data_IF_556141554907
#
_entry.id   IF_556141554907
#
_cell.length_a   1.000
_cell.length_b   1.000
_cell.length_c   1.000
_cell.angle_alpha   90.00
_cell.angle_beta   90.00
_cell.angle_gamma   90.00
#
_symmetry.space_group_name_H-M   'P 1'
#
loop_
_entity.id
_entity.type
_entity.pdbx_description
1 polymer ?
#
# COMPACT_ATOMS: atom_id res chain seq x y z
N UNK A 1 15.09 -5.10 8.62
CA UNK A 1 15.68 -4.30 9.37
C UNK A 1 14.25 -4.20 10.84
N UNK A 2 14.54 -4.61 12.03
CA UNK A 2 13.81 -4.03 13.09
C UNK A 2 13.38 -2.73 13.49
N UNK A 3 12.09 -1.79 12.99
CA UNK A 3 11.99 -0.53 13.62
C UNK A 3 11.95 -0.34 14.68
N UNK A 4 10.55 -1.01 15.08
CA UNK A 4 10.14 -1.44 16.20
C UNK A 4 10.14 -2.39 16.90
N UNK A 5 9.57 -3.15 18.09
CA UNK A 5 9.30 -4.59 18.25
C UNK A 5 8.35 -4.78 17.54
N UNK A 6 7.42 -3.97 17.02
CA UNK A 6 6.12 -4.70 16.07
C UNK A 6 6.27 -3.73 14.63
N UNK A 7 7.48 -3.32 14.62
CA UNK A 7 7.48 -3.16 13.13
C UNK A 7 8.76 -3.65 12.57
N UNK A 8 9.17 -4.74 11.22
CA UNK A 8 9.52 -5.29 10.99
C UNK A 8 9.52 -5.17 9.17
N UNK A 9 10.51 -4.47 8.66
CA UNK A 9 10.65 -3.97 7.14
C UNK A 9 11.56 -4.11 6.42
N UNK A 10 11.85 -4.55 5.44
CA UNK A 10 13.19 -5.18 4.55
C UNK A 10 13.20 -4.38 3.46
N UNK A 11 14.49 -4.33 3.21
CA UNK A 11 14.82 -4.05 1.20
C UNK A 11 15.12 -5.17 0.84
N UNK A 12 14.14 -5.66 0.29
CA UNK A 12 14.19 -7.20 -0.69
C UNK A 12 12.89 -7.54 -1.43
N UNK A 13 13.03 -8.33 -2.43
CA UNK A 13 12.09 -8.68 -3.49
C UNK A 13 11.02 -9.25 -2.77
N UNK A 14 10.10 -9.01 -2.83
CA UNK A 14 8.69 -9.63 -2.13
C UNK A 14 8.84 -11.40 -2.27
N UNK A 15 8.91 -11.79 -3.12
CA UNK A 15 9.00 -13.33 -3.44
C UNK A 15 9.61 -14.17 -2.73
N UNK A 16 11.06 -13.56 -1.68
CA UNK A 16 12.59 -13.83 -1.19
C UNK A 16 11.90 -13.64 0.57
N UNK A 17 10.84 -12.64 0.68
CA UNK A 17 10.15 -12.47 1.83
C UNK A 17 9.10 -13.34 1.86
N UNK A 18 8.57 -13.45 1.04
CA UNK A 18 7.35 -14.46 1.50
C UNK A 18 7.90 -15.89 1.75
N UNK A 19 9.03 -16.91 1.25
CA UNK A 19 8.91 -17.79 0.80
C UNK A 19 9.73 -17.94 2.49
N UNK A 20 10.00 -17.07 3.26
CA UNK A 20 10.81 -17.22 4.54
C UNK A 20 9.27 -17.93 5.83
N UNK A 21 8.15 -17.34 5.22
CA UNK A 21 6.79 -17.93 6.10
C UNK A 21 6.33 -19.08 5.77
N UNK A 22 5.67 -20.15 6.79
CA UNK A 22 4.65 -20.83 6.44
C UNK A 22 3.26 -20.60 6.07
N UNK A 23 2.23 -21.56 5.43
CA UNK A 23 0.99 -21.10 5.45
C UNK A 23 0.44 -20.33 6.46
N UNK A 24 -0.50 -19.72 5.91
CA UNK A 24 -1.59 -18.52 6.63
C UNK A 24 -0.75 -18.39 8.14
N UNK A 25 0.88 -17.76 7.54
CA UNK A 25 1.06 -17.09 9.51
C UNK A 25 0.67 -16.28 8.98
N UNK A 26 0.32 -14.91 8.57
CA UNK A 26 -0.48 -13.69 8.42
C UNK A 26 -2.01 -13.98 8.51
N UNK A 27 -2.30 -12.74 9.36
CA UNK A 27 -3.74 -12.74 9.99
C UNK A 27 -4.42 -12.13 8.32
N UNK A 28 -4.08 -10.89 8.06
CA UNK A 28 -4.22 -9.66 6.98
C UNK A 28 -3.14 -9.76 6.43
N UNK A 29 -2.93 -9.44 4.73
CA UNK A 29 -2.29 -8.98 3.89
C UNK A 29 -3.01 -7.61 3.08
N UNK A 30 -2.27 -6.46 3.68
CA UNK A 30 -2.86 -5.16 2.45
C UNK A 30 -1.39 -4.88 2.13
N UNK A 31 -1.94 -4.69 0.69
CA UNK A 31 -1.10 -5.02 -0.07
C UNK A 31 -1.54 -3.70 -1.71
N UNK A 32 -0.25 -3.09 -1.94
CA UNK A 32 -0.57 -2.48 -3.01
C UNK A 32 0.59 -2.19 -4.09
N UNK A 33 0.26 -4.00 -5.18
CA UNK A 33 1.29 -4.04 -5.91
C UNK A 33 1.46 -2.37 -7.35
N UNK A 34 2.29 -2.90 -7.97
CA UNK A 34 2.64 -2.13 -9.21
C UNK A 34 1.10 -3.09 -10.07
N UNK A 35 0.17 -1.76 -10.60
CA UNK A 35 -0.62 -2.30 -11.60
C UNK A 35 -0.53 -2.73 -12.94
N UNK A 36 0.80 -2.37 -13.74
CA UNK A 36 0.84 -2.87 -14.82
C UNK A 36 0.32 -1.25 -16.44
N UNK A 37 0.41 -0.32 -15.59
CA UNK A 37 -0.52 0.32 -16.36
C UNK A 37 0.40 1.36 -17.26
N UNK A 38 1.39 1.58 -16.60
CA UNK A 38 2.65 2.54 -17.40
C UNK A 38 2.78 3.71 -16.71
N UNK A 39 1.74 3.73 -15.29
CA UNK A 39 2.02 4.92 -14.48
C UNK A 39 3.75 5.59 -14.03
N UNK A 40 4.62 4.52 -14.17
CA UNK A 40 6.48 5.52 -14.38
C UNK A 40 6.65 5.64 -15.50
N UNK A 41 5.63 5.63 -16.66
CA UNK A 41 6.03 6.01 -18.02
C UNK A 41 6.22 7.68 -18.39
N UNK A 42 7.17 8.49 -18.70
CA UNK A 42 7.40 9.51 -19.20
C UNK A 42 5.96 10.14 -19.94
N UNK A 43 4.95 9.00 -20.81
CA UNK A 43 3.52 9.50 -21.56
C UNK A 43 3.02 9.90 -20.23
N UNK A 44 2.95 9.12 -19.13
CA UNK A 44 1.95 9.55 -18.11
C UNK A 44 2.43 10.73 -16.95
N UNK A 45 3.58 11.41 -17.25
CA UNK A 45 4.20 12.27 -16.12
C UNK A 45 4.09 13.65 -16.98
N UNK A 46 4.00 13.26 -18.80
CA UNK A 46 3.68 14.40 -19.49
C UNK A 46 2.19 15.13 -19.94
N UNK A 47 1.27 14.02 -19.59
CA UNK A 47 0.05 14.46 -19.44
C UNK A 47 -0.06 15.51 -18.53
N UNK A 48 0.15 15.14 -17.07
CA UNK A 48 -0.25 15.63 -15.89
C UNK A 48 0.62 16.86 -15.63
N UNK A 49 1.50 17.19 -16.37
CA UNK A 49 2.87 17.97 -15.18
C UNK A 49 3.05 19.56 -16.46
N UNK A 50 2.48 20.54 -15.32
CA UNK A 50 3.26 22.27 -15.67
C UNK A 50 3.81 22.16 -14.34
N UNK A 51 3.98 21.30 -13.62
CA UNK A 51 5.18 21.00 -12.66
C UNK A 51 6.43 20.45 -12.93
N UNK A 52 7.84 21.30 -12.90
CA UNK A 52 9.25 20.94 -12.99
C UNK A 52 9.25 19.98 -11.50
N UNK A 53 8.72 19.81 -10.20
CA UNK A 53 8.90 18.84 -9.12
C UNK A 53 8.37 17.41 -9.62
N UNK A 54 7.44 17.31 -10.06
CA UNK A 54 6.85 15.90 -10.59
C UNK A 54 8.51 14.85 -11.18
N UNK A 55 8.98 15.30 -12.37
CA UNK A 55 10.45 14.55 -12.57
C UNK A 55 11.34 14.17 -11.83
N UNK A 56 11.53 14.95 -9.98
CA UNK A 56 12.52 14.28 -9.04
C UNK A 56 11.59 13.25 -8.62
N UNK A 57 10.18 12.94 -8.50
CA UNK A 57 9.53 11.76 -8.26
C UNK A 57 9.57 10.23 -8.95
N UNK A 58 9.16 10.69 -10.15
CA UNK A 58 9.20 9.57 -11.44
C UNK A 58 10.74 9.21 -11.84
N UNK A 59 11.42 8.72 -11.52
CA UNK A 59 12.91 7.91 -12.09
C UNK A 59 12.29 7.54 -13.03
N UNK A 60 12.75 7.33 -14.43
CA UNK A 60 12.55 6.24 -15.52
C UNK A 60 13.18 4.79 -14.88
N UNK A 61 11.38 4.15 -14.28
CA UNK A 61 12.02 3.23 -14.14
C UNK A 61 10.81 2.74 -14.36
N UNK A 62 11.38 1.38 -15.18
CA UNK A 62 10.16 0.24 -15.02
C UNK A 62 9.64 -0.40 -14.23
N UNK A 63 9.46 0.12 -13.18
CA UNK A 63 9.19 -0.04 -11.83
C UNK A 63 7.57 -0.67 -11.63
N UNK A 64 6.57 -0.55 -13.03
CA UNK A 64 5.27 -0.43 -12.80
C UNK A 64 4.92 -1.97 -13.87
N UNK A 65 5.41 -2.52 -13.35
CA UNK A 65 5.24 -3.93 -13.89
C UNK A 65 4.39 -5.49 -13.13
N UNK A 66 2.88 -5.50 -13.87
CA UNK A 66 2.46 -6.26 -12.71
C UNK A 66 2.73 -7.73 -12.34
N UNK A 67 2.00 -7.75 -10.75
CA UNK A 67 2.98 -9.15 -10.55
C UNK A 67 2.69 -10.39 -11.07
N UNK A 68 3.62 -11.12 -11.07
CA UNK A 68 2.98 -12.53 -12.18
C UNK A 68 2.22 -13.33 -11.24
N UNK A 69 1.41 -14.31 -12.01
CA UNK A 69 0.46 -15.51 -11.00
C UNK A 69 1.43 -16.54 -9.53
N UNK A 70 2.62 -16.61 -9.41
CA UNK A 70 3.41 -16.98 -8.72
C UNK A 70 2.84 -16.27 -7.87
N UNK A 71 3.39 -14.63 -7.71
CA UNK A 71 3.22 -13.95 -6.47
C UNK A 71 1.93 -14.01 -5.92
N UNK A 72 0.44 -13.86 -6.83
CA UNK A 72 -0.84 -14.02 -5.80
C UNK A 72 -0.72 -15.56 -5.35
N UNK A 73 0.15 -16.66 -5.55
CA UNK A 73 -0.35 -18.02 -4.89
C UNK A 73 0.73 -17.81 -3.77
N UNK A 74 1.95 -16.91 -3.65
CA UNK A 74 2.54 -17.18 -2.25
C UNK A 74 1.83 -16.34 -1.78
N UNK A 75 1.26 -14.69 -2.00
CA UNK A 75 0.63 -14.40 -1.09
C UNK A 75 -0.63 -14.83 -0.60
N UNK A 76 -1.35 -15.83 -0.89
CA UNK A 76 -2.33 -16.36 -1.03
C UNK A 76 -2.04 -17.54 0.00
N UNK A 77 -1.09 -18.32 -0.01
CA UNK A 77 -0.23 -19.77 0.86
C UNK A 77 0.10 -18.68 2.44
N UNK A 78 0.45 -17.73 2.30
CA UNK A 78 0.94 -17.05 3.99
C UNK A 78 0.03 -16.54 4.41
N UNK A 79 -0.76 -15.79 3.79
CA UNK A 79 -2.10 -15.25 4.13
C UNK A 79 -3.34 -15.69 4.40
N UNK A 80 -4.12 -15.55 5.68
CA UNK A 80 -5.51 -16.22 5.94
C UNK A 80 -6.35 -14.83 5.36
N UNK A 81 -6.47 -13.78 5.59
CA UNK A 81 -7.21 -12.87 4.47
C UNK A 81 -6.13 -11.69 3.52
N UNK A 82 -6.53 -11.15 2.61
CA UNK A 82 -6.23 -10.35 1.90
C UNK A 82 -7.04 -9.02 1.20
N UNK A 83 -6.36 -7.85 0.86
CA UNK A 83 -6.87 -7.26 0.50
C UNK A 83 -5.94 -6.39 -0.56
N UNK A 84 -6.16 -6.39 -1.87
CA UNK A 84 -5.64 -6.34 -2.74
C UNK A 84 -5.66 -5.44 -3.22
N UNK A 85 -5.24 -3.89 -2.95
CA UNK A 85 -5.30 -2.57 -3.99
C UNK A 85 -4.97 -3.10 -5.42
N UNK A 86 -5.88 -2.35 -6.30
CA UNK A 86 -5.78 -2.34 -7.89
C UNK A 86 -6.17 -3.42 -8.48
N UNK A 87 -6.89 -4.25 -7.44
CA UNK A 87 -8.16 -5.79 -7.53
C UNK A 87 -8.69 -5.84 -9.14
N UNK A 88 -8.70 -4.84 -9.34
CA UNK A 88 -9.77 -4.67 -11.42
C UNK A 88 -8.31 -4.62 -12.34
N UNK A 89 -7.05 -4.22 -11.66
CA UNK A 89 -6.12 -4.92 -13.06
C UNK A 89 -5.81 -6.49 -12.86
N UNK A 90 -6.07 -7.29 -12.34
CA UNK A 90 -5.69 -8.48 -11.86
C UNK A 90 -7.10 -9.63 -11.94
N UNK A 91 -7.98 -9.49 -12.39
CA UNK A 91 -9.23 -10.38 -12.34
C UNK A 91 -8.63 -11.10 -13.28
N UNK A 92 -7.68 -11.30 -13.80
CA UNK A 92 -7.65 -12.67 -14.68
C UNK A 92 -6.88 -13.47 -13.53
N UNK A 93 -6.45 -13.18 -12.76
CA UNK A 93 -5.23 -13.62 -11.27
C UNK A 93 -5.74 -14.33 -10.36
N UNK A 94 -6.89 -13.58 -9.71
CA UNK A 94 -7.77 -13.42 -8.49
C UNK A 94 -9.15 -14.19 -8.60
N UNK A 95 -9.34 -14.55 -7.92
CA UNK A 95 -10.54 -15.42 -7.45
C UNK A 95 -11.65 -14.14 -7.43
N UNK A 96 -12.63 -14.49 -8.08
CA UNK A 96 -13.86 -13.49 -8.14
C UNK A 96 -14.60 -13.39 -6.17
N UNK A 97 -15.08 -12.01 -6.14
CA UNK A 97 -15.18 -11.93 -4.61
C UNK A 97 -16.24 -10.77 -4.40
N UNK A 98 -17.54 -11.05 -3.47
CA UNK A 98 -18.52 -10.37 -3.18
C UNK A 98 -18.19 -9.03 -2.12
N UNK A 99 -16.66 -9.19 -1.63
CA UNK A 99 -16.37 -7.91 -0.74
C UNK A 99 -15.17 -7.11 -1.46
N UNK A 100 -15.48 -5.87 -2.20
CA UNK A 100 -14.43 -4.77 -2.69
C UNK A 100 -14.40 -4.04 -1.58
N UNK A 101 -13.88 -3.65 -1.23
CA UNK A 101 -13.51 -2.27 -0.70
C UNK A 101 -12.96 -0.56 -1.94
N UNK A 102 -14.17 0.65 -2.02
CA UNK A 102 -14.08 0.93 -2.66
C UNK A 102 -13.36 2.44 -1.68
N UNK A 103 -12.29 2.66 -2.63
CA UNK A 103 -11.73 4.11 -1.84
C UNK A 103 -12.45 5.44 -2.85
N UNK A 104 -13.30 6.08 -2.58
CA UNK A 104 -14.12 7.04 -2.82
C UNK A 104 -13.15 8.60 -3.11
N UNK A 105 -12.33 8.77 -3.23
CA UNK A 105 -11.44 9.96 -3.48
C UNK A 105 -11.69 11.69 -3.67
N UNK A 106 -13.00 11.60 -3.51
CA UNK A 106 -13.60 12.83 -3.86
C UNK A 106 -12.93 13.93 -4.91
N UNK A 107 -12.39 13.36 -6.07
CA UNK A 107 -12.00 14.43 -6.55
C UNK A 107 -12.12 15.64 -7.99
N UNK A 108 -13.87 15.11 -7.87
CA UNK A 108 -14.42 15.56 -8.84
C UNK A 108 -14.20 15.23 -10.05
N UNK A 109 -14.61 16.26 -11.38
CA UNK A 109 -14.43 16.07 -12.87
C UNK A 109 -12.55 16.51 -12.79
N UNK A 110 -12.02 15.45 -13.02
CA UNK A 110 -10.72 15.83 -13.40
C UNK A 110 -9.86 14.32 -14.28
N UNK A 111 -8.81 14.39 -15.13
CA UNK A 111 -8.21 13.10 -15.32
C UNK A 111 -7.94 12.28 -14.72
N UNK A 112 -7.85 12.61 -13.25
CA UNK A 112 -7.79 10.67 -12.35
C UNK A 112 -8.81 10.46 -12.02
N UNK A 113 -8.04 8.98 -11.99
CA UNK A 113 -9.54 7.94 -11.25
C UNK A 113 -10.42 8.66 -9.91
N UNK A 114 -11.13 8.79 -10.12
CA UNK A 114 -12.70 9.06 -8.91
C UNK A 114 -12.40 7.96 -7.79
N UNK A 115 -12.00 7.09 -7.73
CA UNK A 115 -12.07 5.72 -6.90
C UNK A 115 -10.90 5.14 -7.04
N UNK A 116 -10.45 4.06 -5.82
CA UNK A 116 -9.59 2.69 -6.36
C UNK A 116 -10.41 1.69 -5.88
N UNK A 117 -10.05 0.25 -6.18
CA UNK A 117 -10.79 -0.90 -5.66
C UNK A 117 -9.68 -2.05 -5.36
N UNK A 118 -10.24 -2.42 -3.92
CA UNK A 118 -9.79 -3.50 -3.52
C UNK A 118 -10.28 -4.80 -3.45
N UNK A 119 -9.65 -5.68 -3.83
CA UNK A 119 -10.37 -7.11 -4.34
C UNK A 119 -9.97 -7.38 -2.42
N UNK A 120 -10.72 -8.70 -1.71
CA UNK A 120 -10.55 -8.88 -0.87
C UNK A 120 -10.89 -10.78 -0.84
N UNK A 121 -10.17 -11.36 0.17
CA UNK A 121 -11.00 -12.69 -0.14
C UNK A 121 -12.37 -12.75 1.40
N UNK A 122 -12.61 -11.67 2.15
CA UNK A 122 -12.91 -11.21 2.99
C UNK A 122 -14.57 -11.45 2.96
N UNK A 123 -15.26 -12.77 3.48
CA UNK A 123 -16.59 -12.94 3.13
C UNK A 123 -17.54 -11.83 4.14
N UNK A 124 -17.87 -11.41 3.24
CA UNK A 124 -19.18 -9.98 3.30
C UNK A 124 -19.62 -8.55 2.23
N UNK A 125 -20.48 -7.67 2.48
CA UNK A 125 -21.00 -7.26 1.32
C UNK A 125 -19.74 -5.74 1.38
N UNK A 126 -19.36 -5.24 -0.33
CA UNK A 126 -18.82 -4.09 -0.64
C UNK A 126 -19.02 -3.31 0.30
N UNK A 127 -17.93 -2.19 0.76
CA UNK A 127 -17.21 -1.43 1.86
C UNK A 127 -16.39 0.19 0.81
N UNK A 128 -17.59 1.14 0.79
CA UNK A 128 -16.99 2.56 0.61
C UNK A 128 -16.18 3.15 1.83
N UNK A 129 -15.22 3.46 1.40
CA UNK A 129 -14.21 4.39 2.29
C UNK A 129 -14.51 5.97 1.41
N UNK A 130 -14.36 6.60 1.96
CA UNK A 130 -14.88 8.29 1.37
C UNK A 130 -13.25 9.14 2.41
N UNK A 131 -13.13 9.89 1.13
CA UNK A 131 -11.61 10.72 1.83
C UNK A 131 -11.17 11.53 0.99
N UNK A 132 -11.26 12.69 0.64
CA UNK A 132 -10.92 13.49 0.14
C UNK A 132 -9.34 13.52 -0.67
N UNK A 133 -8.59 12.98 -1.44
CA UNK A 133 -7.46 12.77 -1.68
C UNK A 133 -6.76 13.40 -3.32
N UNK A 134 -6.17 14.74 -3.44
CA UNK A 134 -5.59 15.10 -4.55
C UNK A 134 -4.48 15.07 -4.52
N UNK A 135 -3.85 14.27 -4.11
CA UNK A 135 -2.29 14.19 -4.41
C UNK A 135 -0.99 14.74 -3.80
N UNK A 136 -0.37 15.80 -4.41
CA UNK A 136 0.41 16.88 -3.83
C UNK A 136 -0.05 17.73 -2.79
N UNK A 137 -1.62 17.62 -3.06
CA UNK A 137 -2.59 18.93 -1.80
C UNK A 137 -2.98 18.15 -0.61
N UNK A 138 -2.68 16.69 -0.65
CA UNK A 138 -3.78 16.05 0.24
C UNK A 138 -3.21 16.08 1.59
N UNK A 139 -1.32 16.40 1.85
CA UNK A 139 -0.61 16.08 2.73
C UNK A 139 -0.60 17.49 3.53
N UNK A 140 -1.10 18.87 3.35
CA UNK A 140 -1.05 20.12 4.36
C UNK A 140 0.38 20.60 3.48
N UNK A 141 0.91 20.26 2.25
CA UNK A 141 2.11 20.41 1.99
C UNK A 141 3.22 20.13 2.54
N UNK A 142 3.48 19.07 3.20
CA UNK A 142 4.10 17.55 3.45
C UNK A 142 4.93 17.08 2.13
N UNK A 143 5.65 17.38 1.90
CA UNK A 143 5.96 16.39 0.22
C UNK A 143 6.33 14.99 0.53
N UNK A 144 5.39 14.40 -0.89
CA UNK A 144 4.95 12.75 -0.84
C UNK A 144 6.26 12.22 -1.20
N UNK A 145 6.30 11.11 -0.68
CA UNK A 145 7.73 10.22 -0.54
C UNK A 145 7.51 9.04 -2.03
N UNK A 146 6.24 8.57 -1.81
CA UNK A 146 5.82 7.71 -3.44
C UNK A 146 4.71 7.95 -4.20
N UNK A 147 5.30 8.18 -5.19
CA UNK A 147 4.16 8.55 -6.44
C UNK A 147 2.31 8.31 -6.06
N UNK A 148 2.70 6.92 -5.65
CA UNK A 148 0.81 6.20 -5.35
C UNK A 148 0.88 6.36 -3.86
N UNK A 149 0.93 6.80 -3.34
CA UNK A 149 0.83 7.17 -1.65
C UNK A 149 -0.14 7.49 -1.13
N UNK A 150 -1.03 6.43 -0.44
CA UNK A 150 -2.12 6.33 -0.02
C UNK A 150 -1.88 6.84 1.43
N UNK A 151 -3.38 7.98 2.11
CA UNK A 151 -3.26 8.39 3.19
C UNK A 151 -3.15 7.16 4.61
N UNK A 152 -2.65 7.52 5.94
CA UNK A 152 -2.82 6.68 6.82
C UNK A 152 -4.02 6.18 7.36
N UNK A 153 -5.10 7.24 7.18
CA UNK A 153 -6.08 7.01 7.68
C UNK A 153 -7.05 5.71 6.90
N UNK A 154 -6.88 5.81 5.49
CA UNK A 154 -7.12 4.92 5.17
C UNK A 154 -6.82 3.56 5.57
N UNK A 155 -5.97 3.22 5.88
CA UNK A 155 -5.20 2.51 6.60
C UNK A 155 -5.62 2.29 7.84
N UNK A 156 -5.77 2.94 9.03
CA UNK A 156 -6.19 2.29 9.93
C UNK A 156 -7.45 2.36 9.39
N UNK A 157 -8.47 3.06 8.56
CA UNK A 157 -9.89 2.09 8.46
C UNK A 157 -9.77 0.96 8.27
N UNK A 158 -8.78 0.24 7.42
CA UNK A 158 -9.02 -0.82 6.42
C UNK A 158 -8.87 -2.26 8.15
N UNK A 159 -7.80 -1.68 8.84
CA UNK A 159 -7.37 -2.29 10.55
C UNK A 159 -8.54 -2.55 11.18
N UNK A 160 -9.28 -1.17 11.51
CA UNK A 160 -10.41 -1.36 12.20
C UNK A 160 -11.60 -2.33 11.96
N UNK A 161 -11.62 -2.35 10.71
CA UNK A 161 -12.78 -3.27 10.08
C UNK A 161 -12.08 -4.33 9.85
N UNK A 162 -10.99 -4.94 9.22
CA UNK A 162 -10.82 -6.21 9.16
C UNK A 162 -9.73 -6.84 9.60
N UNK A 163 -9.34 -6.04 10.56
CA UNK A 163 -8.04 -6.92 11.76
C UNK A 163 -8.63 -6.91 13.03
N UNK A 164 -8.11 -7.94 13.73
CA UNK A 164 -8.19 -7.67 15.59
C UNK A 164 -7.28 -7.93 15.88
N UNK A 165 -7.32 -7.43 17.11
CA UNK A 165 -6.12 -7.40 18.33
C UNK A 165 -5.34 -8.28 18.37
N UNK A 166 -3.97 -8.44 18.00
CA UNK A 166 -3.55 -9.39 18.17
C UNK A 166 -2.70 -10.11 16.41
N UNK A 167 -3.34 -9.84 15.74
CA UNK A 167 -3.21 -9.90 14.33
C UNK A 167 -1.90 -9.38 13.59
N UNK A 168 -1.42 -10.39 12.81
CA UNK A 168 0.00 -10.20 12.01
C UNK A 168 -0.64 -9.79 10.78
N UNK A 169 0.31 -8.31 10.49
CA UNK A 169 -0.22 -7.47 8.93
C UNK A 169 1.25 -7.88 8.43
N UNK A 170 0.60 -8.15 7.09
CA UNK A 170 1.68 -8.11 5.50
C UNK A 170 1.09 -7.21 4.83
N UNK A 171 2.62 -6.49 4.49
CA UNK A 171 2.62 -5.61 3.14
C UNK A 171 3.86 -5.90 2.53
N UNK A 172 3.45 -6.45 0.96
CA UNK A 172 4.60 -6.89 0.67
C UNK A 172 5.44 -5.78 -0.55
N UNK A 173 4.75 -4.28 -0.49
CA UNK A 173 5.28 -3.24 -1.79
C UNK A 173 4.59 -2.09 -0.46
N UNK A 174 5.21 -1.91 0.67
CA UNK A 174 5.48 -0.76 1.57
C UNK A 174 5.54 0.56 0.94
N UNK A 175 6.29 0.96 -0.13
CA UNK A 175 5.75 2.51 -0.85
C UNK A 175 6.21 3.43 0.35
N UNK A 176 5.19 4.50 0.48
CA UNK A 176 5.42 5.45 1.31
C UNK A 176 5.56 5.20 2.87
N UNK A 177 5.78 3.74 3.03
CA UNK A 177 5.08 3.70 4.51
C UNK A 177 3.90 3.83 5.39
N UNK A 178 2.83 4.20 4.48
CA UNK A 178 1.47 4.30 5.33
C UNK A 178 0.97 3.68 6.44
N UNK A 179 0.67 2.11 5.69
CA UNK A 179 0.32 1.16 6.34
C UNK A 179 1.28 0.91 7.88
N UNK A 180 2.58 0.88 7.69
CA UNK A 180 3.34 1.04 9.04
C UNK A 180 3.06 1.96 9.90
N UNK A 181 2.58 3.26 9.53
CA UNK A 181 1.81 4.27 10.23
C UNK A 181 1.13 4.19 11.22
N UNK A 182 0.13 3.36 10.26
CA UNK A 182 -1.56 2.90 10.80
C UNK A 182 -1.34 1.58 11.75
N UNK A 183 -0.30 0.82 11.32
CA UNK A 183 -0.48 -0.09 12.37
C UNK A 183 0.47 0.27 13.64
N UNK A 184 1.56 1.04 13.41
CA UNK A 184 1.97 1.99 15.04
C UNK A 184 1.04 2.55 15.50
N UNK A 185 -0.09 3.28 15.09
CA UNK A 185 -0.97 3.67 15.70
C UNK A 185 -2.05 3.29 16.16
N UNK A 186 -2.34 1.69 15.70
CA UNK A 186 -3.13 0.95 16.39
C UNK A 186 -2.81 -0.21 17.02
N UNK A 187 -1.41 -0.45 17.30
CA UNK A 187 -1.00 -1.26 17.96
C UNK A 187 -0.51 -2.72 17.41
N UNK A 188 -0.61 -2.95 16.20
CA UNK A 188 -0.66 -3.89 15.38
C UNK A 188 0.82 -3.94 15.31
N UNK A 189 1.36 -5.77 14.79
CA UNK A 189 2.43 -6.25 14.88
C UNK A 189 2.42 -6.14 12.36
N UNK A 190 3.62 -5.20 12.21
CA UNK A 190 3.53 -5.85 11.24
C UNK A 190 4.78 -6.12 10.50
N UNK A 191 5.19 -6.83 9.38
CA UNK A 191 6.29 -7.01 8.33
C UNK A 191 6.02 -6.91 6.62
N UNK A 192 7.01 -6.16 6.39
CA UNK A 192 6.50 -5.37 5.17
C UNK A 192 8.00 -5.49 4.44
N UNK A 193 8.08 -5.26 3.29
CA UNK A 193 9.45 -5.24 2.39
C UNK A 193 8.96 -4.03 1.90
N UNK A 194 10.14 -3.01 0.56
CA UNK A 194 10.25 -2.53 -0.51
C UNK A 194 11.66 -2.84 -1.15
N UNK A 195 11.17 -2.69 -2.56
CA UNK A 195 12.29 -3.51 -3.08
C UNK A 195 13.28 -2.04 -3.50
N UNK A 196 12.76 -0.86 -3.99
CA UNK A 196 13.79 0.07 -4.32
C UNK A 196 13.86 0.94 -3.19
N UNK A 197 15.56 0.90 -2.95
CA UNK A 197 16.40 0.92 -1.55
C UNK A 197 16.32 2.60 -1.57
N UNK A 198 15.58 3.47 -2.79
CA UNK A 198 15.42 5.17 -1.95
C UNK A 198 14.06 5.10 -1.06
N UNK A 199 12.92 4.50 -2.11
CA UNK A 199 11.62 4.33 -1.29
C UNK A 199 11.80 3.75 0.18
N UNK A 200 12.23 2.73 0.14
CA UNK A 200 12.58 1.68 1.72
C UNK A 200 13.22 3.11 2.43
N UNK A 201 14.47 3.65 2.12
CA UNK A 201 15.12 4.45 2.98
C UNK A 201 14.46 5.70 3.69
N UNK A 202 13.43 6.41 2.77
CA UNK A 202 12.58 7.30 2.83
C UNK A 202 11.87 6.74 3.55
N UNK A 203 10.72 5.73 3.58
CA UNK A 203 9.91 5.18 4.40
C UNK A 203 10.25 5.00 5.62
N UNK A 204 11.20 4.14 6.40
CA UNK A 204 12.17 3.92 7.42
C UNK A 204 12.20 5.27 8.04
N UNK A 205 12.90 6.06 7.66
CA UNK A 205 12.80 7.55 7.72
C UNK A 205 11.69 7.92 8.72
N UNK A 206 10.77 7.87 7.72
CA UNK A 206 9.23 8.84 7.93
C UNK A 206 8.78 8.04 9.28
N UNK A 207 8.58 6.61 9.14
CA UNK A 207 8.38 5.91 10.11
C UNK A 207 8.98 5.89 11.54
N UNK A 208 10.61 6.52 11.45
CA UNK A 208 11.52 6.19 12.49
C UNK A 208 10.78 8.21 13.08
N UNK A 209 10.52 8.69 12.48
CA UNK A 209 10.45 10.18 13.02
C UNK A 209 8.90 10.04 13.32
N UNK A 210 7.54 9.62 12.58
CA UNK A 210 6.57 9.18 13.43
C UNK A 210 6.90 8.69 14.97
N UNK A 211 7.22 7.63 14.75
CA UNK A 211 7.19 6.77 16.10
C UNK A 211 7.95 7.49 17.07
N UNK A 212 9.08 8.17 16.54
CA UNK A 212 9.70 9.37 17.90
C UNK A 212 8.52 10.63 18.50
N UNK A 213 7.76 10.75 17.65
CA UNK A 213 6.90 11.92 18.42
C UNK A 213 6.29 11.30 19.14
N UNK A 214 6.16 12.22 20.65
CA UNK A 214 5.52 11.44 21.81
C UNK A 214 3.97 12.11 21.47
N UNK A 215 3.13 11.18 21.58
CA UNK A 215 1.70 11.34 22.02
C UNK A 215 1.23 12.36 23.09
N UNK A 216 1.25 13.44 23.63
CA UNK A 216 0.73 14.36 24.24
C UNK A 216 -0.24 13.91 24.72
N UNK A 217 -1.11 12.86 24.58
CA UNK A 217 -1.88 12.39 25.12
C UNK A 217 -1.96 10.15 25.66
#
# INVERSE_FOLDING_TARGET
MKVTDRIQITNEDNMELMARYPDNHFDLAIVDPPYGIGAGSKKFINRNTANKNAEKFYKDNDWDIAPSIKYFKELKRISKKYIIWGGNYFTNLLEPSRCYIVWDKKTGDNSYADCELALTNIDGNAKIYTKFWLGAHANNGTPRIHPTEKPIQLYEWLLMNYAKEGNKILDTHLGSGSIALACHNLGYDITACELDKDYYEASIKRIKNHVAQQRLF
#
